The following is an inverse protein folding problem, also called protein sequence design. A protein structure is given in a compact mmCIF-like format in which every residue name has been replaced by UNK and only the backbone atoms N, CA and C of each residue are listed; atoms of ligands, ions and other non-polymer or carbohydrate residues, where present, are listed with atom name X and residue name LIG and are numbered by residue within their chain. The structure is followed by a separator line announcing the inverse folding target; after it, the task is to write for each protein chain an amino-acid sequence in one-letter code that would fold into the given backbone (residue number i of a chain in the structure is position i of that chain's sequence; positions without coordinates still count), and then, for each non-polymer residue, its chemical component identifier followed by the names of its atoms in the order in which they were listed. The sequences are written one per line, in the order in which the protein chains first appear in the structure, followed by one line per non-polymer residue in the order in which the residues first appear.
data_IF_832039410373
#
_entry.id   IF_832039410373
#
_cell.length_a   1.000
_cell.length_b   1.000
_cell.length_c   1.000
_cell.angle_alpha   90.00
_cell.angle_beta   90.00
_cell.angle_gamma   90.00
#
_symmetry.space_group_name_H-M   'P 1'
#
loop_
_entity.id
_entity.type
_entity.pdbx_description
1 polymer ?
#
# COMPACT_ATOMS: atom_id res chain seq x y z
N UNK A 1 20.18 -47.18 48.01
CA UNK A 1 20.69 -48.13 46.79
C UNK A 1 20.09 -47.13 45.83
N UNK A 2 21.58 -46.79 45.27
CA UNK A 2 21.25 -45.53 44.34
C UNK A 2 20.63 -45.53 43.05
N UNK A 3 19.75 -44.70 42.44
CA UNK A 3 19.79 -44.29 41.11
C UNK A 3 18.97 -43.30 41.00
N UNK A 4 19.18 -42.09 40.00
CA UNK A 4 20.60 -42.01 39.27
C UNK A 4 20.54 -40.10 38.67
N UNK A 5 22.14 -40.24 38.75
CA UNK A 5 22.26 -39.03 38.04
C UNK A 5 21.91 -39.12 36.49
N UNK A 6 21.29 -38.33 35.82
CA UNK A 6 21.67 -37.90 34.71
C UNK A 6 20.39 -36.44 34.36
N UNK A 7 21.64 -35.29 33.54
CA UNK A 7 20.96 -34.77 32.81
C UNK A 7 20.02 -33.94 32.41
N UNK A 8 20.09 -32.61 32.49
CA UNK A 8 20.40 -31.52 31.53
C UNK A 8 19.72 -30.27 31.82
N UNK A 9 20.80 -28.65 31.97
CA UNK A 9 19.78 -27.61 31.66
C UNK A 9 18.97 -27.60 30.29
N UNK A 10 17.82 -27.06 30.77
CA UNK A 10 16.70 -26.36 29.52
C UNK A 10 16.47 -24.59 30.07
N UNK A 11 17.53 -24.09 29.89
CA UNK A 11 17.25 -22.69 29.40
C UNK A 11 16.13 -22.80 28.50
N UNK A 12 14.66 -22.01 28.49
CA UNK A 12 13.70 -21.54 26.94
C UNK A 12 13.36 -20.04 28.30
N UNK A 13 14.00 -18.95 27.60
CA UNK A 13 13.83 -17.65 27.56
C UNK A 13 12.44 -17.97 26.83
N UNK A 14 11.10 -17.82 27.24
CA UNK A 14 9.90 -17.84 26.68
C UNK A 14 10.08 -16.35 25.70
N UNK A 15 10.81 -16.40 24.45
CA UNK A 15 10.96 -14.91 23.89
C UNK A 15 9.81 -14.02 23.45
N UNK A 16 10.09 -12.52 23.92
CA UNK A 16 8.98 -11.62 23.58
C UNK A 16 8.77 -11.55 22.27
N UNK A 17 8.02 -11.76 21.33
CA UNK A 17 8.04 -11.29 20.09
C UNK A 17 6.28 -11.47 19.66
N UNK A 18 5.48 -10.02 20.35
CA UNK A 18 4.05 -10.30 20.13
C UNK A 18 4.49 -8.35 19.33
N UNK A 19 5.57 -8.62 18.03
CA UNK A 19 5.65 -7.53 17.99
C UNK A 19 5.85 -7.53 16.27
N UNK A 20 4.71 -8.03 15.80
CA UNK A 20 3.96 -8.35 14.50
C UNK A 20 3.19 -7.03 13.96
N UNK A 21 4.21 -6.45 13.63
CA UNK A 21 4.00 -4.87 13.14
C UNK A 21 2.90 -4.19 12.74
N UNK A 22 3.07 -2.89 13.91
CA UNK A 22 2.27 -1.83 13.43
C UNK A 22 2.57 -1.33 11.93
N UNK A 23 2.30 -2.04 11.23
CA UNK A 23 1.92 -1.08 9.74
C UNK A 23 1.27 0.18 10.12
N UNK A 24 1.35 1.24 10.27
CA UNK A 24 0.73 2.16 10.69
C UNK A 24 -0.17 2.98 9.72
N UNK A 25 -1.27 2.27 9.44
CA UNK A 25 -2.48 2.47 8.62
C UNK A 25 -2.64 3.59 8.54
N UNK A 26 -2.26 4.73 7.92
CA UNK A 26 -2.62 6.04 7.96
C UNK A 26 -3.33 6.07 6.92
N UNK A 27 -4.45 5.82 6.57
CA UNK A 27 -5.48 6.15 5.70
C UNK A 27 -6.16 7.53 6.40
N UNK A 28 -6.33 8.17 4.95
CA UNK A 28 -7.06 9.44 4.89
C UNK A 28 -7.70 9.89 3.22
N UNK A 29 -8.03 10.47 3.47
CA UNK A 29 -9.18 11.56 2.17
C UNK A 29 -7.97 12.26 1.68
N UNK A 30 -7.88 12.17 0.41
CA UNK A 30 -7.36 13.40 -0.37
C UNK A 30 -8.35 14.44 -1.47
N UNK A 31 -8.05 15.04 -1.53
CA UNK A 31 -8.65 16.16 -2.76
C UNK A 31 -7.93 16.33 -3.77
N UNK A 32 -7.85 15.64 -4.76
CA UNK A 32 -7.54 16.35 -5.86
C UNK A 32 -8.19 17.55 -6.61
N UNK A 33 -7.59 19.05 -6.49
CA UNK A 33 -8.32 19.49 -7.21
C UNK A 33 -8.56 20.19 -8.56
N UNK A 34 -7.79 19.30 -9.33
CA UNK A 34 -7.30 19.15 -10.42
C UNK A 34 -8.38 18.65 -11.28
N UNK A 35 -8.64 17.36 -11.15
CA UNK A 35 -9.82 16.66 -11.11
C UNK A 35 -10.97 16.57 -10.40
N UNK A 36 -10.73 17.22 -9.50
CA UNK A 36 -12.43 17.19 -8.71
C UNK A 36 -13.13 16.23 -8.20
N UNK A 37 -11.72 15.28 -7.96
CA UNK A 37 -12.35 13.78 -6.66
C UNK A 37 -11.73 13.45 -5.73
N UNK A 38 -12.00 12.47 -5.03
CA UNK A 38 -11.35 12.48 -3.88
C UNK A 38 -11.05 11.00 -4.27
N UNK A 39 -9.48 10.90 -3.72
CA UNK A 39 -8.92 9.88 -3.22
C UNK A 39 -8.51 9.13 -2.07
N UNK A 40 -8.27 8.06 -1.95
CA UNK A 40 -8.36 7.56 -0.47
C UNK A 40 -7.01 6.93 -0.38
N UNK A 41 -6.25 7.79 0.75
CA UNK A 41 -4.29 7.68 0.69
C UNK A 41 -4.41 6.23 1.80
N UNK A 42 -5.02 5.15 0.96
CA UNK A 42 -4.02 3.67 1.48
C UNK A 42 -3.06 2.95 0.94
N UNK A 43 -3.08 1.88 1.62
CA UNK A 43 -1.89 1.24 0.56
C UNK A 43 -1.67 0.99 -0.75
N UNK A 44 -3.00 0.49 -1.19
CA UNK A 44 -3.02 0.84 -2.86
C UNK A 44 -2.40 1.87 -3.67
N UNK A 45 -2.67 3.19 -2.82
CA UNK A 45 -2.29 4.28 -3.38
C UNK A 45 -0.73 4.82 -3.17
N UNK A 46 -0.59 4.07 -2.03
CA UNK A 46 1.19 4.19 -1.40
C UNK A 46 1.98 3.21 -2.82
N UNK A 47 1.17 2.55 -3.44
CA UNK A 47 2.04 1.73 -4.32
C UNK A 47 2.06 2.62 -5.62
N UNK A 48 1.17 2.72 -5.98
CA UNK A 48 0.95 4.45 -6.85
C UNK A 48 1.86 4.83 -6.80
N UNK A 49 1.81 5.72 -5.51
CA UNK A 49 2.77 6.85 -5.62
C UNK A 49 4.12 6.56 -5.12
N UNK A 50 4.91 5.30 -4.79
CA UNK A 50 5.89 4.53 -5.41
C UNK A 50 5.97 4.23 -6.86
N UNK A 51 5.34 3.82 -7.68
CA UNK A 51 5.81 3.55 -8.48
C UNK A 51 5.49 5.36 -9.69
N UNK A 52 5.09 5.71 -9.39
CA UNK A 52 5.11 7.44 -9.95
C UNK A 52 6.93 7.99 -9.40
N UNK A 53 7.29 7.60 -8.16
CA UNK A 53 8.45 8.12 -7.46
C UNK A 53 9.19 7.80 -8.41
N UNK A 54 9.16 6.34 -8.74
CA UNK A 54 10.26 5.16 -9.21
C UNK A 54 10.52 5.77 -10.98
N UNK A 55 9.03 6.03 -11.09
CA UNK A 55 9.13 6.51 -12.88
C UNK A 55 9.90 7.42 -13.26
N UNK A 56 9.74 8.41 -12.20
CA UNK A 56 10.11 10.28 -12.60
C UNK A 56 11.16 10.14 -11.55
N UNK A 57 12.13 9.20 -11.57
CA UNK A 57 13.38 9.90 -10.50
C UNK A 57 13.46 10.36 -9.30
N UNK A 58 12.28 10.57 -8.34
CA UNK A 58 11.85 11.06 -7.17
C UNK A 58 12.19 10.44 -5.98
N UNK A 59 11.94 10.53 -4.86
CA UNK A 59 12.06 10.08 -3.55
C UNK A 59 10.69 9.28 -3.21
N UNK A 60 10.60 8.13 -3.03
CA UNK A 60 9.50 7.96 -2.67
C UNK A 60 8.98 7.38 -1.33
N UNK A 61 9.93 8.29 -0.35
CA UNK A 61 9.99 8.45 0.95
C UNK A 61 9.58 9.73 1.40
N UNK A 62 9.05 10.55 0.64
CA UNK A 62 8.52 11.78 0.64
C UNK A 62 7.30 11.83 0.92
N UNK A 63 6.68 12.68 2.06
CA UNK A 63 5.30 12.77 2.20
C UNK A 63 5.03 13.84 1.32
N UNK A 64 3.82 12.92 0.69
CA UNK A 64 2.82 13.31 -0.55
C UNK A 64 2.33 15.09 0.06
N UNK A 65 2.06 14.74 1.06
CA UNK A 65 1.38 16.22 1.72
C UNK A 65 2.48 17.64 1.65
N UNK A 66 3.98 17.30 1.47
CA UNK A 66 5.10 17.93 1.64
C UNK A 66 5.55 18.01 0.04
N UNK A 67 5.44 17.54 -0.94
CA UNK A 67 5.23 18.09 -2.21
C UNK A 67 4.79 19.56 -2.33
N UNK A 68 5.54 19.79 -3.59
CA UNK A 68 5.67 21.33 -4.05
C UNK A 68 3.81 21.04 -4.83
N UNK A 69 2.99 22.15 -4.91
CA UNK A 69 1.47 22.44 -5.54
C UNK A 69 2.13 21.62 -7.30
N UNK A 70 2.97 21.52 -8.04
CA UNK A 70 2.95 21.24 -9.37
C UNK A 70 3.27 19.67 -9.07
N UNK A 71 4.57 19.50 -7.97
CA UNK A 71 4.42 17.93 -8.13
C UNK A 71 3.59 16.97 -7.87
N UNK A 72 2.47 17.36 -7.52
CA UNK A 72 1.22 17.39 -6.39
C UNK A 72 0.35 16.72 -8.29
N UNK A 73 0.69 17.96 -8.57
CA UNK A 73 -0.47 17.74 -9.81
C UNK A 73 0.59 16.72 -10.94
N UNK A 74 1.70 16.68 -11.13
CA UNK A 74 2.27 16.11 -11.65
C UNK A 74 1.83 14.31 -11.64
N UNK A 75 1.42 14.06 -9.77
CA UNK A 75 1.27 12.93 -9.79
C UNK A 75 -0.25 12.58 -9.75
N UNK A 76 -1.17 13.90 -9.62
CA UNK A 76 -2.88 13.17 -10.24
C UNK A 76 -2.84 12.88 -11.58
N UNK A 77 -1.91 13.48 -12.62
CA UNK A 77 -1.95 13.59 -13.97
C UNK A 77 -1.66 12.30 -14.02
N UNK A 78 -0.60 11.66 -13.64
CA UNK A 78 -0.26 10.35 -13.61
C UNK A 78 -1.33 9.20 -13.30
N UNK A 79 -1.94 9.45 -12.25
CA UNK A 79 -2.62 8.57 -11.46
C UNK A 79 -4.03 8.33 -12.11
N UNK A 80 -4.30 9.29 -13.54
CA UNK A 80 -5.39 9.15 -13.89
C UNK A 80 -5.36 8.53 -15.58
N UNK A 81 -3.94 8.53 -15.53
CA UNK A 81 -3.32 7.87 -16.79
C UNK A 81 -3.41 6.54 -16.95
N UNK A 82 -3.12 6.10 -15.41
CA UNK A 82 -2.96 4.45 -15.22
C UNK A 82 -4.01 3.92 -13.56
N UNK A 83 -4.74 4.43 -13.34
CA UNK A 83 -5.96 4.24 -12.64
C UNK A 83 -7.26 3.06 -13.58
N UNK A 84 -7.24 3.87 -14.47
CA UNK A 84 -8.71 3.90 -15.44
C UNK A 84 -8.59 2.83 -16.58
N UNK A 85 -7.84 2.05 -16.78
CA UNK A 85 -7.62 1.00 -17.59
C UNK A 85 -8.22 -0.69 -16.99
N UNK A 86 -8.37 -0.20 -16.21
CA UNK A 86 -8.85 -2.05 -15.47
C UNK A 86 -10.63 -1.93 -15.15
N UNK A 87 -11.45 -1.03 -15.87
CA UNK A 87 -12.90 -1.35 -15.29
C UNK A 87 -13.66 -1.30 -16.89
N UNK A 88 -13.23 -0.78 -17.79
CA UNK A 88 -13.81 -1.39 -19.19
C UNK A 88 -14.02 -2.85 -19.47
N UNK A 89 -14.06 -3.75 -19.22
CA UNK A 89 -13.48 -5.17 -19.53
C UNK A 89 -14.84 -6.34 -18.72
N UNK A 90 -16.00 -5.42 -17.81
CA UNK A 90 -16.44 -6.03 -16.96
C UNK A 90 -18.38 -5.93 -18.15
N UNK A 91 -18.39 -4.77 -19.07
CA UNK A 91 -20.05 -5.22 -19.36
C UNK A 91 -20.12 -5.35 -20.73
N UNK A 92 -18.98 -5.51 -21.17
CA UNK A 92 -18.99 -6.67 -22.54
C UNK A 92 -19.70 -8.04 -23.19
N UNK A 93 -20.17 -8.60 -21.60
CA UNK A 93 -20.34 -9.78 -21.45
C UNK A 93 -21.48 -10.50 -21.62
N UNK A 94 -22.52 -9.53 -21.16
CA UNK A 94 -24.26 -9.28 -20.33
C UNK A 94 -25.48 -9.44 -22.23
N UNK A 95 -24.09 -8.99 -23.19
CA UNK A 95 -25.11 -8.79 -24.14
C UNK A 95 -25.32 -9.80 -25.34
N UNK A 96 -24.83 -11.26 -24.56
CA UNK A 96 -24.86 -12.38 -26.00
C UNK A 96 -26.06 -13.32 -25.33
N UNK A 97 -26.34 -13.23 -24.34
CA UNK A 97 -27.52 -14.32 -23.95
C UNK A 97 -29.01 -14.03 -24.23
N UNK A 98 -28.99 -12.33 -25.55
CA UNK A 98 -30.70 -12.26 -26.01
C UNK A 98 -30.93 -12.02 -27.26
N UNK A 99 -30.32 -13.89 -28.13
CA UNK A 99 -30.62 -13.84 -29.00
C UNK A 99 -31.60 -15.42 -30.00
#
# INVERSE_FOLDING_TARGET
MSRASSLLLATVLASSLAGIGCAEHHTYRVYDPYYTDYHVWNNDEVVYYNRWADETHRDRHRDFRKLRPEEQKEYWTWRHNHGDHDRDHRDSDRDRDHR
#
